data_IF_672133937055
#
_entry.id   IF_672133937055
#
_cell.length_a   1.000
_cell.length_b   1.000
_cell.length_c   1.000
_cell.angle_alpha   90.00
_cell.angle_beta   90.00
_cell.angle_gamma   90.00
#
_symmetry.space_group_name_H-M   'P 1'
#
loop_
_entity.id
_entity.type
_entity.pdbx_description
1 polymer ?
#
# COMPACT_ATOMS: atom_id res chain seq x y z
N UNK A 1 -43.09 10.91 -69.45
CA UNK A 1 -43.17 11.08 -68.17
C UNK A 1 -42.65 9.88 -66.95
N UNK A 2 -41.02 10.57 -67.36
CA UNK A 2 -40.73 9.18 -66.54
C UNK A 2 -39.63 10.15 -65.93
N UNK A 3 -38.68 10.92 -66.52
CA UNK A 3 -37.14 11.26 -66.50
C UNK A 3 -36.80 12.79 -65.67
N UNK A 4 -38.08 13.02 -64.90
CA UNK A 4 -37.69 14.40 -64.23
C UNK A 4 -37.43 13.95 -62.73
N UNK A 5 -37.65 12.92 -62.11
CA UNK A 5 -38.16 12.49 -60.60
C UNK A 5 -36.49 11.35 -60.52
N UNK A 6 -36.02 11.17 -61.47
CA UNK A 6 -34.62 10.56 -61.36
C UNK A 6 -33.36 11.45 -60.64
N UNK A 7 -33.04 12.23 -61.55
CA UNK A 7 -32.22 13.24 -61.49
C UNK A 7 -32.58 14.59 -59.97
N UNK A 8 -33.61 14.48 -59.34
CA UNK A 8 -33.86 15.27 -57.85
C UNK A 8 -33.24 14.33 -57.27
N UNK A 9 -33.43 12.93 -57.08
CA UNK A 9 -32.91 12.17 -56.33
C UNK A 9 -31.63 12.24 -56.19
N UNK A 10 -31.10 11.98 -57.27
CA UNK A 10 -29.58 12.00 -57.44
C UNK A 10 -28.29 13.13 -56.76
N UNK A 11 -29.00 14.43 -57.61
CA UNK A 11 -28.67 15.83 -56.89
C UNK A 11 -29.01 15.87 -55.09
N UNK A 12 -30.11 15.50 -54.64
CA UNK A 12 -30.09 14.92 -52.78
C UNK A 12 -29.07 13.95 -52.79
N UNK A 13 -28.64 12.77 -53.32
CA UNK A 13 -28.05 11.78 -52.65
C UNK A 13 -26.52 12.54 -52.87
N UNK A 14 -25.69 12.72 -54.27
CA UNK A 14 -24.72 13.46 -54.00
C UNK A 14 -24.45 14.47 -53.17
N UNK A 15 -25.33 15.35 -52.83
CA UNK A 15 -25.08 16.58 -51.96
C UNK A 15 -25.00 16.32 -50.26
N UNK A 16 -25.45 14.98 -50.08
CA UNK A 16 -25.27 14.15 -48.53
C UNK A 16 -23.67 13.52 -48.70
N UNK A 17 -23.36 13.16 -49.94
CA UNK A 17 -22.01 12.51 -49.84
C UNK A 17 -20.84 13.78 -50.03
N UNK A 18 -20.87 14.92 -50.53
CA UNK A 18 -19.85 15.98 -50.37
C UNK A 18 -20.22 16.57 -48.86
N UNK A 19 -21.30 16.56 -48.24
CA UNK A 19 -21.49 16.96 -46.57
C UNK A 19 -20.81 16.23 -45.55
N UNK A 20 -21.17 14.48 -46.00
CA UNK A 20 -20.07 13.54 -45.05
C UNK A 20 -18.94 14.05 -44.74
N UNK A 21 -18.13 14.16 -46.07
CA UNK A 21 -16.55 14.20 -46.54
C UNK A 21 -15.80 14.75 -45.71
N UNK A 22 -16.75 16.09 -45.26
CA UNK A 22 -16.00 17.33 -44.57
C UNK A 22 -16.14 16.95 -42.83
N UNK A 23 -17.03 16.57 -42.30
CA UNK A 23 -17.13 15.47 -41.39
C UNK A 23 -16.10 15.08 -40.73
N UNK A 24 -15.85 13.67 -41.32
CA UNK A 24 -14.79 12.41 -41.83
C UNK A 24 -13.44 13.18 -41.40
N UNK A 25 -12.56 14.11 -41.93
CA UNK A 25 -11.45 14.88 -42.06
C UNK A 25 -11.89 15.59 -40.73
N UNK A 26 -12.63 15.94 -40.16
CA UNK A 26 -12.32 16.66 -38.93
C UNK A 26 -12.12 15.74 -37.21
N UNK A 27 -12.86 14.69 -37.50
CA UNK A 27 -12.69 13.50 -36.79
C UNK A 27 -11.66 12.97 -36.66
N UNK A 28 -10.77 12.79 -38.04
CA UNK A 28 -9.60 12.16 -37.84
C UNK A 28 -8.27 13.27 -37.39
N UNK A 29 -8.39 14.35 -37.41
CA UNK A 29 -7.70 15.31 -36.73
C UNK A 29 -8.00 15.59 -35.42
N UNK A 30 -9.05 15.08 -34.80
CA UNK A 30 -9.23 15.54 -33.05
C UNK A 30 -8.49 14.18 -32.56
N UNK A 31 -8.67 13.04 -33.35
CA UNK A 31 -8.57 11.50 -32.91
C UNK A 31 -6.47 11.56 -33.22
N UNK A 32 -5.59 12.41 -34.10
CA UNK A 32 -4.39 12.67 -34.54
C UNK A 32 -3.81 13.07 -33.10
N UNK A 33 -4.87 14.54 -32.62
CA UNK A 33 -4.18 15.81 -31.61
C UNK A 33 -3.78 14.91 -30.33
N UNK A 34 -4.60 14.02 -30.11
CA UNK A 34 -4.69 13.35 -28.78
C UNK A 34 -3.89 12.67 -28.89
N UNK A 35 -3.85 11.54 -29.41
CA UNK A 35 -2.83 10.78 -29.85
C UNK A 35 -1.46 11.37 -29.50
N UNK A 36 -1.55 12.04 -30.44
CA UNK A 36 0.10 13.14 -30.80
C UNK A 36 0.64 13.37 -29.51
N UNK A 37 -0.62 14.14 -28.72
CA UNK A 37 -0.38 14.98 -26.98
C UNK A 37 0.21 13.76 -26.38
N UNK A 38 -0.62 12.43 -26.60
CA UNK A 38 -0.47 11.05 -25.84
C UNK A 38 0.60 10.48 -25.94
N UNK A 39 1.28 10.56 -26.51
CA UNK A 39 2.46 9.78 -27.43
C UNK A 39 3.67 10.85 -27.38
N UNK A 40 3.42 12.12 -27.10
CA UNK A 40 4.61 13.20 -26.23
C UNK A 40 4.91 13.66 -25.64
N UNK A 41 3.44 13.25 -24.05
CA UNK A 41 3.29 13.45 -23.07
C UNK A 41 4.28 11.85 -22.09
N UNK A 42 4.34 10.89 -22.86
CA UNK A 42 4.71 9.57 -22.42
C UNK A 42 6.12 9.88 -22.78
N UNK A 43 6.49 9.99 -24.05
CA UNK A 43 7.99 10.38 -25.01
C UNK A 43 8.64 11.59 -23.81
N UNK A 44 7.93 12.47 -23.51
CA UNK A 44 8.73 13.34 -22.38
C UNK A 44 8.89 13.26 -20.76
N UNK A 45 8.07 12.61 -20.67
CA UNK A 45 7.98 11.73 -19.29
C UNK A 45 9.39 10.56 -19.41
N UNK A 46 9.36 9.99 -20.45
CA UNK A 46 10.48 9.00 -20.61
C UNK A 46 12.25 9.51 -20.95
N UNK A 47 11.78 10.89 -21.41
CA UNK A 47 12.97 11.87 -21.57
C UNK A 47 13.66 11.99 -20.24
N UNK A 48 12.43 12.33 -19.49
CA UNK A 48 12.82 12.80 -17.85
C UNK A 48 13.48 11.17 -17.25
N UNK A 49 13.54 10.17 -17.77
CA UNK A 49 14.03 9.67 -17.08
C UNK A 49 16.04 9.86 -16.20
N UNK A 50 16.12 9.68 -14.98
CA UNK A 50 17.26 9.70 -14.74
C UNK A 50 17.83 8.20 -13.79
N UNK A 51 18.69 7.70 -14.62
CA UNK A 51 19.37 6.94 -13.77
C UNK A 51 20.08 6.91 -12.37
N UNK A 52 19.18 6.74 -11.21
CA UNK A 52 19.96 6.37 -10.33
C UNK A 52 21.24 5.65 -9.97
N UNK A 53 22.33 6.17 -10.10
CA UNK A 53 23.10 4.68 -9.84
C UNK A 53 23.66 4.74 -7.79
N UNK A 54 23.42 3.51 -7.46
CA UNK A 54 23.78 3.33 -6.43
C UNK A 54 24.64 2.05 -5.95
N UNK A 55 26.12 2.68 -5.42
CA UNK A 55 27.26 1.46 -5.49
C UNK A 55 27.55 1.25 -4.36
N UNK A 56 27.49 1.54 -3.39
CA UNK A 56 28.12 1.72 -1.64
C UNK A 56 29.32 2.22 -1.80
N UNK A 57 29.77 2.90 -2.87
CA UNK A 57 31.18 3.16 -2.43
C UNK A 57 31.28 4.04 -1.36
N UNK A 58 30.23 5.39 -1.03
CA UNK A 58 29.85 6.41 -0.31
C UNK A 58 29.31 5.97 1.34
N UNK A 59 29.39 4.36 1.44
CA UNK A 59 28.38 3.73 2.55
C UNK A 59 29.52 4.29 3.73
N UNK A 60 28.64 4.36 4.39
CA UNK A 60 29.04 4.84 6.43
C UNK A 60 29.00 3.48 6.74
N UNK A 61 30.18 3.10 7.05
CA UNK A 61 30.50 1.67 7.76
C UNK A 61 30.31 1.46 9.21
N UNK A 62 30.16 2.93 9.80
CA UNK A 62 30.52 3.18 11.54
C UNK A 62 29.10 2.56 12.24
N UNK A 63 29.22 1.59 13.60
CA UNK A 63 28.28 1.01 13.61
C UNK A 63 27.11 1.43 14.38
N UNK A 64 26.84 2.68 14.51
CA UNK A 64 25.93 3.24 14.82
C UNK A 64 25.00 3.80 13.63
N UNK A 65 25.03 3.41 12.42
CA UNK A 65 24.70 3.94 11.34
C UNK A 65 24.19 2.79 10.58
N UNK A 66 24.66 1.40 10.77
CA UNK A 66 24.00 0.42 10.02
C UNK A 66 22.25 0.21 10.41
N UNK A 67 21.66 0.14 9.54
CA UNK A 67 20.40 -0.72 9.56
C UNK A 67 20.58 -1.71 10.40
N UNK A 68 19.32 -1.63 11.31
CA UNK A 68 18.92 -2.31 12.31
C UNK A 68 17.40 -3.33 12.23
N UNK A 69 16.83 -2.68 11.15
CA UNK A 69 15.36 -3.44 10.73
C UNK A 69 14.19 -2.35 11.06
N UNK A 70 13.29 -2.99 10.98
CA UNK A 70 12.12 -2.37 11.16
C UNK A 70 11.60 -3.06 12.32
N UNK A 71 10.46 -2.38 13.06
CA UNK A 71 9.66 -2.86 14.39
C UNK A 71 8.36 -2.42 14.24
N UNK A 72 7.53 -3.21 14.78
CA UNK A 72 6.38 -3.04 15.30
C UNK A 72 6.34 -2.54 17.43
N UNK A 73 5.29 -1.56 17.50
CA UNK A 73 5.08 -0.83 18.91
C UNK A 73 3.53 -1.98 19.31
N UNK A 74 3.55 -2.18 20.45
CA UNK A 74 2.72 -3.22 21.39
C UNK A 74 2.68 -1.98 22.81
N UNK A 75 1.15 -1.34 22.65
CA UNK A 75 1.47 -0.57 23.35
C UNK A 75 -0.39 -0.09 23.72
N UNK A 76 -0.45 0.89 24.92
CA UNK A 76 -2.00 1.11 25.06
C UNK A 76 -3.46 0.74 24.55
N UNK A 77 -2.96 -0.45 24.44
CA UNK A 77 -4.21 -1.87 24.35
C UNK A 77 -4.32 -2.05 22.73
N UNK A 78 -3.28 -1.71 21.87
CA UNK A 78 -2.81 -2.13 20.50
C UNK A 78 -3.08 -3.11 20.10
N UNK A 79 -3.30 -3.99 20.94
CA UNK A 79 -2.56 -5.32 20.76
C UNK A 79 -3.64 -6.71 21.42
N UNK A 80 -4.79 -5.82 21.66
CA UNK A 80 -5.63 -6.10 23.09
C UNK A 80 -6.70 -7.02 22.28
N UNK A 81 -7.26 -6.91 21.06
CA UNK A 81 -8.12 -7.61 20.99
C UNK A 81 -8.00 -8.97 20.01
N UNK A 82 -6.36 -8.68 19.52
CA UNK A 82 -5.78 -9.93 18.56
C UNK A 82 -5.54 -11.03 19.83
N UNK A 83 -5.51 -10.45 20.97
CA UNK A 83 -5.74 -11.90 22.59
C UNK A 83 -6.93 -13.16 22.01
N UNK A 84 -8.43 -11.98 21.93
CA UNK A 84 -9.23 -12.46 21.69
C UNK A 84 -9.25 -13.23 20.47
N UNK A 85 -8.64 -12.85 19.42
CA UNK A 85 -8.41 -13.77 17.62
C UNK A 85 -8.04 -15.05 18.06
N UNK A 86 -6.54 -15.00 18.99
CA UNK A 86 -5.74 -15.79 19.46
C UNK A 86 -6.85 -16.94 19.84
N UNK A 87 -7.55 -16.60 20.82
CA UNK A 87 -8.22 -18.08 21.60
C UNK A 87 -9.70 -18.30 20.86
N UNK A 88 -9.92 -17.11 19.92
CA UNK A 88 -11.37 -17.76 19.25
C UNK A 88 -11.10 -18.04 17.91
N UNK A 89 -9.90 -18.08 17.22
CA UNK A 89 -9.60 -17.72 15.77
C UNK A 89 -8.10 -18.03 15.52
N UNK A 90 -7.69 -18.99 16.28
CA UNK A 90 -6.08 -19.00 16.31
C UNK A 90 -5.48 -19.05 14.82
N UNK A 91 -6.31 -19.50 13.79
CA UNK A 91 -5.74 -19.85 12.62
C UNK A 91 -5.45 -18.60 11.96
N UNK A 92 -6.38 -17.66 11.80
CA UNK A 92 -6.27 -15.82 11.76
C UNK A 92 -5.32 -15.43 12.07
N UNK A 93 -5.26 -15.64 13.84
CA UNK A 93 -4.35 -14.93 14.72
C UNK A 93 -3.02 -14.96 14.18
N UNK A 94 -2.72 -16.54 13.39
CA UNK A 94 -1.57 -16.73 13.39
C UNK A 94 -0.63 -16.18 11.80
N UNK A 95 -2.14 -16.24 11.18
CA UNK A 95 -1.96 -15.72 9.74
C UNK A 95 -1.41 -14.31 9.90
N UNK A 96 -1.72 -13.35 10.58
CA UNK A 96 -1.67 -12.18 11.13
C UNK A 96 -0.27 -11.82 11.51
N UNK A 97 0.32 -12.64 12.39
CA UNK A 97 1.24 -12.72 13.04
C UNK A 97 2.18 -13.43 12.19
N UNK A 98 2.50 -14.44 10.96
CA UNK A 98 3.06 -14.61 9.60
C UNK A 98 3.32 -12.95 9.45
N UNK A 99 1.86 -12.36 9.01
CA UNK A 99 2.13 -11.52 7.71
C UNK A 99 3.30 -10.57 8.39
N UNK A 100 3.00 -10.12 9.94
CA UNK A 100 3.82 -9.21 10.43
C UNK A 100 5.91 -9.54 10.31
N UNK A 101 5.41 -10.95 11.21
CA UNK A 101 6.77 -11.44 11.55
C UNK A 101 7.41 -11.78 10.64
N UNK A 102 7.21 -13.00 9.48
CA UNK A 102 7.71 -14.28 9.12
C UNK A 102 8.85 -13.60 7.69
N UNK A 103 10.17 -13.52 7.68
CA UNK A 103 10.92 -12.91 7.37
C UNK A 103 11.20 -13.26 5.66
N UNK A 104 10.26 -13.71 4.99
CA UNK A 104 10.51 -14.38 4.10
C UNK A 104 8.94 -14.50 3.12
N UNK A 105 7.91 -14.63 3.82
CA UNK A 105 6.46 -14.44 3.34
C UNK A 105 5.93 -12.70 4.32
N UNK A 106 6.16 -12.16 4.80
CA UNK A 106 5.75 -11.47 5.92
C UNK A 106 6.43 -9.67 5.38
N UNK A 107 6.11 -8.91 6.38
CA UNK A 107 6.67 -7.54 6.30
C UNK A 107 8.27 -7.77 6.83
N UNK A 108 8.36 -9.04 7.56
CA UNK A 108 9.63 -9.61 8.71
C UNK A 108 9.91 -8.35 9.55
N UNK A 109 8.97 -7.58 10.58
CA UNK A 109 9.39 -7.08 11.57
C UNK A 109 10.48 -8.18 12.06
N UNK A 110 11.50 -7.04 12.58
CA UNK A 110 12.59 -7.77 13.48
C UNK A 110 12.65 -7.21 15.18
N UNK A 111 11.97 -5.64 15.49
CA UNK A 111 11.77 -5.69 16.68
C UNK A 111 10.30 -5.33 17.38
N UNK A 112 10.43 -5.80 18.39
CA UNK A 112 9.26 -5.63 18.74
C UNK A 112 9.10 -4.13 20.38
N UNK A 113 9.02 -3.11 20.01
CA UNK A 113 8.69 -2.58 20.82
C UNK A 113 7.56 -2.50 22.12
N UNK A 114 8.03 -2.90 23.27
CA UNK A 114 6.40 -2.96 24.45
C UNK A 114 6.63 -1.91 25.81
N UNK A 115 5.18 -1.61 25.44
CA UNK A 115 4.94 -1.02 26.86
C UNK A 115 5.05 -1.06 28.32
N UNK A 116 5.75 -0.69 29.11
CA UNK A 116 5.86 -1.33 30.38
C UNK A 116 4.84 -0.25 31.54
N UNK A 117 3.23 -1.01 31.09
CA UNK A 117 1.83 -0.90 31.42
C UNK A 117 2.15 -0.31 32.96
N UNK A 118 1.20 0.48 32.69
CA UNK A 118 1.31 1.86 34.64
C UNK A 118 -0.37 1.48 35.10
N UNK A 119 -1.35 0.77 34.81
CA UNK A 119 -2.59 0.53 34.99
C UNK A 119 -3.18 2.13 34.99
N UNK A 120 -2.54 2.54 33.80
CA UNK A 120 -3.23 3.88 33.52
C UNK A 120 -3.39 4.06 31.98
N UNK A 121 -4.46 4.57 31.42
CA UNK A 121 -4.54 5.22 29.90
C UNK A 121 -3.81 6.18 29.31
N UNK A 122 -2.66 5.10 28.89
CA UNK A 122 -1.77 5.93 28.00
C UNK A 122 -1.70 6.35 26.67
N UNK A 123 -3.15 6.54 25.87
CA UNK A 123 -3.57 7.04 25.08
C UNK A 123 -4.98 6.25 24.47
N UNK A 124 -5.00 4.84 24.34
CA UNK A 124 -6.49 4.21 23.52
C UNK A 124 -6.99 3.67 24.39
N UNK A 125 -6.14 3.35 25.71
CA UNK A 125 -6.67 1.85 26.61
C UNK A 125 -4.99 1.97 27.78
N UNK A 126 -5.41 1.75 28.99
CA UNK A 126 -4.84 0.68 30.22
C UNK A 126 -3.46 -0.14 29.73
N UNK A 127 -2.42 -0.02 29.61
CA UNK A 127 -1.71 -1.63 29.95
C UNK A 127 -1.51 -2.24 31.19
N UNK A 128 -1.31 -3.02 31.74
CA UNK A 128 -1.80 -3.56 32.83
C UNK A 128 -0.08 -3.41 33.52
N UNK A 129 0.07 -3.08 34.74
CA UNK A 129 1.50 -2.70 35.38
C UNK A 129 1.89 -4.25 35.42
N UNK A 130 3.38 -4.95 35.19
CA UNK A 130 3.63 -6.03 35.64
C UNK A 130 3.44 -6.00 37.13
N UNK A 131 4.01 -5.15 37.81
CA UNK A 131 4.04 -4.66 39.80
C UNK A 131 2.70 -3.86 39.95
N UNK A 132 1.63 -4.04 40.26
CA UNK A 132 1.06 -3.60 41.18
C UNK A 132 1.75 -2.76 42.59
N UNK A 133 2.06 -3.93 43.19
CA UNK A 133 2.40 -3.46 44.75
C UNK A 133 3.95 -3.75 45.01
N UNK A 134 4.96 -2.98 45.86
CA UNK A 134 6.19 -3.39 45.87
C UNK A 134 6.68 -4.70 46.36
N UNK A 135 5.96 -5.56 47.02
CA UNK A 135 6.11 -6.92 47.46
C UNK A 135 5.69 -7.53 46.42
N UNK A 136 4.83 -7.31 45.43
CA UNK A 136 4.50 -8.32 44.61
C UNK A 136 6.11 -8.73 43.44
N UNK A 137 5.53 -10.27 43.16
CA UNK A 137 6.06 -10.74 42.04
C UNK A 137 5.73 -10.50 40.31
N UNK A 138 7.03 -9.95 39.93
CA UNK A 138 6.60 -9.23 38.60
C UNK A 138 5.91 -10.69 37.48
N UNK A 139 4.80 -10.29 37.09
CA UNK A 139 4.09 -10.72 36.13
C UNK A 139 3.82 -10.16 34.45
N UNK A 140 4.76 -11.27 34.29
CA UNK A 140 5.05 -10.60 32.74
C UNK A 140 3.56 -11.35 31.46
N UNK A 141 2.75 -11.89 32.63
CA UNK A 141 1.70 -12.83 32.06
C UNK A 141 0.21 -11.69 31.64
N UNK A 142 0.64 -10.40 32.11
CA UNK A 142 -0.68 -9.54 31.92
C UNK A 142 -0.26 -8.35 31.28
N UNK A 143 -1.47 -8.42 30.55
CA UNK A 143 -1.97 -7.51 29.26
C UNK A 143 -1.30 -8.25 27.75
N UNK A 144 -1.49 -7.91 26.35
CA UNK A 144 -1.05 -8.49 25.24
C UNK A 144 0.15 -8.20 24.86
N UNK A 145 0.94 -7.42 25.23
CA UNK A 145 2.16 -7.06 25.07
C UNK A 145 3.70 -7.66 24.80
N UNK A 146 3.83 -8.21 26.24
CA UNK A 146 4.44 -9.64 26.51
C UNK A 146 4.33 -10.86 25.66
N UNK A 147 2.92 -11.14 25.61
CA UNK A 147 2.31 -12.33 24.66
C UNK A 147 2.68 -11.87 23.15
N UNK A 148 2.70 -10.87 22.61
CA UNK A 148 2.81 -10.24 21.59
C UNK A 148 4.07 -10.40 21.03
N UNK A 149 4.94 -9.88 21.78
CA UNK A 149 6.13 -10.26 21.46
C UNK A 149 6.81 -11.31 21.90
N UNK A 150 6.31 -12.50 22.60
CA UNK A 150 6.67 -14.09 22.59
C UNK A 150 6.93 -14.51 21.23
N UNK A 151 5.71 -14.19 20.76
CA UNK A 151 4.74 -15.23 19.76
C UNK A 151 5.57 -14.57 17.69
N UNK A 152 5.87 -13.40 18.35
CA UNK A 152 6.74 -12.77 17.31
C UNK A 152 7.98 -13.62 17.59
N UNK A 153 8.52 -13.72 18.84
CA UNK A 153 10.13 -14.03 18.61
C UNK A 153 9.90 -15.77 18.22
N UNK A 154 8.95 -16.76 18.14
CA UNK A 154 8.69 -17.93 17.81
C UNK A 154 8.61 -17.77 16.44
N UNK A 155 8.07 -16.78 15.50
CA UNK A 155 8.37 -16.55 14.12
C UNK A 155 9.48 -16.15 13.21
N UNK A 156 10.42 -15.08 14.19
CA UNK A 156 11.54 -14.83 14.29
C UNK A 156 11.90 -14.72 15.09
N UNK A 157 13.40 -15.13 15.36
CA UNK A 157 14.36 -15.82 16.45
C UNK A 157 15.52 -14.75 16.36
#
# INVERSE_FOLDING_TARGET
>A
MKRGRYMRVWRRCMAYLLAGSIAAVGSLYAGMGAGMQKMKTEADAAAKARVLKIDGSTQVKGGNSLFRGLGAVTCNGSSRLLMDYKEENPDQYWEIMNWLFHPQKGVGLSHVKVELGCDSDTSSGAEPATKRNPGQKADVRRGAGFMFAHDALKINP
#
